data_IF_558610821730
#
_entry.id   IF_558610821730
#
_cell.length_a   1.000
_cell.length_b   1.000
_cell.length_c   1.000
_cell.angle_alpha   90.00
_cell.angle_beta   90.00
_cell.angle_gamma   90.00
#
_symmetry.space_group_name_H-M   'P 1'
#
loop_
_entity.id
_entity.type
_entity.pdbx_description
1 polymer ?
#
# COMPACT_ATOMS: atom_id res chain seq x y z
N UNK A 1 -7.67 -26.75 -20.46
CA UNK A 1 -8.72 -26.11 -19.98
C UNK A 1 -8.30 -24.81 -19.57
N UNK A 2 -6.86 -24.90 -19.00
CA UNK A 2 -6.46 -23.52 -18.22
C UNK A 2 -5.87 -22.69 -19.03
N UNK A 3 -5.12 -23.15 -20.01
CA UNK A 3 -4.45 -22.03 -21.29
C UNK A 3 -5.56 -21.50 -21.94
N UNK A 4 -6.71 -22.26 -22.19
CA UNK A 4 -7.89 -20.89 -22.68
C UNK A 4 -8.48 -19.89 -21.31
N UNK A 5 -8.35 -20.14 -20.18
CA UNK A 5 -8.56 -19.42 -19.06
C UNK A 5 -7.53 -17.77 -18.64
N UNK A 6 -6.52 -18.28 -19.67
CA UNK A 6 -5.16 -17.19 -19.45
C UNK A 6 -4.96 -16.58 -20.72
N UNK A 7 -5.06 -16.80 -21.86
CA UNK A 7 -5.33 -16.43 -22.98
C UNK A 7 -6.73 -15.24 -23.37
N UNK A 8 -7.77 -16.23 -22.92
CA UNK A 8 -8.84 -15.19 -22.35
C UNK A 8 -8.55 -14.06 -21.56
N UNK A 9 -8.05 -14.19 -20.31
CA UNK A 9 -8.24 -13.13 -19.53
C UNK A 9 -6.64 -11.62 -19.82
N UNK A 10 -5.69 -11.90 -20.55
CA UNK A 10 -5.06 -11.13 -21.65
C UNK A 10 -6.12 -10.42 -22.57
N UNK A 11 -6.88 -11.30 -23.29
CA UNK A 11 -8.07 -10.35 -24.09
C UNK A 11 -9.07 -9.80 -23.47
N UNK A 12 -9.80 -9.81 -22.52
CA UNK A 12 -10.95 -9.16 -21.98
C UNK A 12 -9.78 -8.19 -21.22
N UNK A 13 -8.46 -7.87 -20.85
CA UNK A 13 -7.90 -6.76 -20.23
C UNK A 13 -7.57 -5.43 -21.09
N UNK A 14 -7.04 -6.28 -22.46
CA UNK A 14 -7.09 -5.22 -23.69
C UNK A 14 -8.01 -5.05 -24.13
N UNK A 15 -9.65 -5.86 -23.68
CA UNK A 15 -11.04 -5.10 -24.43
C UNK A 15 -11.16 -3.91 -23.36
N UNK A 16 -11.23 -3.93 -21.99
CA UNK A 16 -11.45 -3.05 -20.88
C UNK A 16 -10.63 -2.02 -21.02
N UNK A 17 -9.26 -2.08 -21.53
CA UNK A 17 -8.43 -0.66 -21.98
C UNK A 17 -9.03 -0.20 -22.85
N UNK A 18 -9.26 -0.48 -24.03
CA UNK A 18 -9.51 -0.06 -25.31
C UNK A 18 -11.11 0.48 -24.97
N UNK A 19 -11.99 0.02 -24.48
CA UNK A 19 -13.39 0.94 -23.75
C UNK A 19 -13.20 1.87 -23.32
N UNK A 20 -12.22 1.88 -22.29
CA UNK A 20 -11.86 3.11 -21.48
C UNK A 20 -10.63 3.97 -22.57
N UNK A 21 -10.18 4.01 -23.45
CA UNK A 21 -9.75 4.79 -24.34
C UNK A 21 -10.60 5.44 -24.98
N UNK A 22 -11.28 4.95 -25.62
CA UNK A 22 -13.03 4.98 -25.66
C UNK A 22 -13.58 6.27 -25.63
N UNK A 23 -14.17 6.22 -24.58
CA UNK A 23 -14.46 7.26 -23.60
C UNK A 23 -13.71 8.30 -23.18
N UNK A 24 -12.41 8.18 -22.81
CA UNK A 24 -11.15 9.15 -22.64
C UNK A 24 -11.13 9.82 -24.41
N UNK A 25 -11.14 9.05 -25.37
CA UNK A 25 -10.29 10.09 -26.62
C UNK A 25 -11.94 10.15 -27.45
N UNK A 26 -12.84 9.49 -27.37
CA UNK A 26 -13.88 10.24 -28.11
C UNK A 26 -14.84 10.84 -27.21
N UNK A 27 -15.27 10.70 -26.23
CA UNK A 27 -16.22 10.76 -25.19
C UNK A 27 -15.76 12.08 -24.35
N UNK A 28 -14.54 12.76 -24.27
CA UNK A 28 -13.49 13.69 -23.35
C UNK A 28 -13.35 13.44 -21.65
N UNK A 29 -13.68 12.12 -21.58
CA UNK A 29 -14.19 11.53 -20.07
C UNK A 29 -12.78 11.40 -19.00
N UNK A 30 -12.75 11.77 -18.10
CA UNK A 30 -12.08 10.91 -16.86
C UNK A 30 -12.31 9.13 -16.54
N UNK A 31 -11.82 8.46 -16.74
CA UNK A 31 -12.10 6.93 -16.40
C UNK A 31 -11.22 6.53 -15.37
N UNK A 32 -11.90 5.95 -14.43
CA UNK A 32 -11.62 5.08 -13.58
C UNK A 32 -11.55 3.79 -13.87
N UNK A 33 -10.21 3.17 -14.31
CA UNK A 33 -9.82 1.62 -14.56
C UNK A 33 -9.33 0.64 -13.50
N UNK A 34 -10.35 -0.68 -13.31
CA UNK A 34 -10.28 -1.31 -12.60
C UNK A 34 -9.30 -2.75 -13.02
N UNK A 35 -7.82 -3.15 -12.50
CA UNK A 35 -7.59 -4.54 -12.94
C UNK A 35 -6.91 -5.26 -11.77
N UNK A 36 -8.09 -6.54 -12.15
CA UNK A 36 -8.12 -7.31 -10.79
C UNK A 36 -7.62 -8.94 -11.00
N UNK A 37 -6.58 -9.09 -11.69
CA UNK A 37 -5.14 -9.01 -11.29
C UNK A 37 -4.50 -8.50 -12.16
N UNK A 38 -3.14 -7.68 -12.71
CA UNK A 38 -2.32 -7.38 -13.80
C UNK A 38 -1.26 -8.74 -13.99
N UNK A 39 -1.39 -9.84 -13.05
CA UNK A 39 -0.02 -10.96 -12.99
C UNK A 39 -0.99 -11.82 -13.82
N UNK A 40 -2.27 -12.04 -14.10
CA UNK A 40 -2.70 -12.87 -15.20
C UNK A 40 -2.75 -12.27 -16.26
N UNK A 41 -2.28 -11.39 -16.80
CA UNK A 41 -1.32 -11.37 -17.82
C UNK A 41 0.17 -11.01 -17.81
N UNK A 42 0.60 -11.09 -17.49
CA UNK A 42 1.97 -11.80 -17.31
C UNK A 42 1.74 -13.41 -17.64
N UNK A 43 1.18 -13.82 -16.61
CA UNK A 43 0.88 -15.40 -17.02
C UNK A 43 0.85 -16.49 -18.50
N UNK A 44 -0.78 -15.37 -18.97
CA UNK A 44 -1.01 -15.43 -20.51
C UNK A 44 0.68 -15.17 -21.16
N UNK A 45 1.55 -14.36 -20.92
CA UNK A 45 1.95 -13.69 -22.04
C UNK A 45 3.56 -15.26 -22.00
N UNK A 46 3.76 -15.89 -20.48
CA UNK A 46 4.94 -16.85 -20.66
C UNK A 46 4.39 -17.84 -20.98
N UNK A 47 2.80 -18.27 -20.83
CA UNK A 47 2.13 -19.62 -21.39
C UNK A 47 1.95 -19.41 -23.06
N UNK A 48 2.04 -18.57 -23.66
CA UNK A 48 2.17 -18.31 -25.15
C UNK A 48 3.33 -18.14 -25.45
N UNK A 49 4.43 -17.58 -24.41
CA UNK A 49 5.64 -17.81 -25.21
C UNK A 49 6.50 -19.25 -25.23
N UNK A 50 5.67 -20.49 -24.19
CA UNK A 50 6.42 -21.72 -24.07
C UNK A 50 5.67 -22.28 -25.49
N UNK A 51 4.20 -22.11 -25.68
CA UNK A 51 3.94 -22.57 -26.79
C UNK A 51 4.94 -22.36 -28.46
N UNK A 52 5.23 -21.30 -28.26
CA UNK A 52 6.14 -20.68 -29.21
C UNK A 52 7.38 -21.32 -29.57
N UNK A 53 7.56 -21.79 -28.48
CA UNK A 53 9.25 -22.27 -28.25
C UNK A 53 10.15 -21.34 -27.80
N UNK A 54 9.50 -19.91 -27.52
CA UNK A 54 10.99 -19.34 -26.76
C UNK A 54 11.66 -20.07 -25.74
N UNK A 55 12.93 -19.01 -25.37
CA UNK A 55 13.87 -19.40 -24.46
C UNK A 55 13.14 -18.46 -23.61
N UNK A 56 12.69 -19.32 -22.43
CA UNK A 56 12.55 -18.81 -21.07
C UNK A 56 13.68 -17.73 -20.67
N UNK A 57 13.23 -16.35 -20.40
CA UNK A 57 14.15 -15.83 -19.23
C UNK A 57 13.60 -16.24 -18.22
N UNK A 58 14.61 -15.07 -16.73
CA UNK A 58 14.39 -15.60 -15.73
C UNK A 58 13.30 -16.18 -14.83
N UNK A 59 13.20 -16.81 -13.85
CA UNK A 59 12.26 -17.58 -13.16
C UNK A 59 11.00 -18.14 -14.31
N UNK A 60 11.10 -18.39 -15.83
CA UNK A 60 10.53 -18.58 -16.52
C UNK A 60 9.34 -17.77 -17.45
N UNK A 61 9.92 -16.77 -16.99
CA UNK A 61 8.77 -15.75 -17.78
C UNK A 61 9.28 -15.20 -19.36
N UNK A 62 8.32 -15.07 -19.86
CA UNK A 62 8.59 -14.62 -21.34
C UNK A 62 10.03 -13.42 -21.63
N UNK A 63 10.55 -13.98 -22.42
CA UNK A 63 11.45 -13.20 -22.63
C UNK A 63 11.33 -11.45 -23.45
N UNK A 64 9.69 -11.19 -23.34
CA UNK A 64 9.53 -9.93 -23.81
C UNK A 64 8.52 -9.33 -22.89
N UNK A 65 8.64 -9.83 -21.89
CA UNK A 65 7.58 -9.21 -20.17
C UNK A 65 7.91 -7.61 -20.08
N UNK A 66 9.49 -7.11 -20.35
CA UNK A 66 9.17 -5.55 -19.92
C UNK A 66 8.55 -4.80 -21.26
N UNK A 67 8.93 -5.54 -22.35
CA UNK A 67 8.12 -4.78 -23.53
C UNK A 67 6.31 -5.04 -23.57
N UNK A 68 5.72 -6.24 -23.69
CA UNK A 68 4.48 -6.54 -23.19
C UNK A 68 3.53 -5.79 -22.00
N UNK A 69 4.52 -5.82 -21.14
CA UNK A 69 3.89 -4.63 -20.20
C UNK A 69 4.06 -3.43 -20.02
N UNK A 70 5.25 -2.84 -20.25
CA UNK A 70 5.18 -1.29 -21.40
C UNK A 70 3.75 -1.05 -22.16
N UNK A 71 3.06 -2.14 -23.32
CA UNK A 71 2.33 -1.19 -23.88
C UNK A 71 1.64 -1.43 -23.65
N UNK A 72 1.17 -2.29 -22.79
CA UNK A 72 -0.13 -2.26 -22.09
C UNK A 72 -0.41 -1.19 -21.34
N UNK A 73 0.56 -1.14 -20.07
CA UNK A 73 0.46 0.33 -19.10
C UNK A 73 0.62 1.10 -19.84
N UNK A 74 1.48 1.81 -21.21
CA UNK A 74 1.43 3.06 -21.66
C UNK A 74 0.13 3.72 -21.86
N UNK A 75 -0.61 2.64 -22.75
CA UNK A 75 -2.41 3.03 -22.84
C UNK A 75 -2.61 3.76 -21.52
N UNK A 76 -2.25 3.43 -20.43
CA UNK A 76 -2.99 4.24 -19.41
C UNK A 76 -2.32 5.36 -19.29
N UNK A 77 -2.75 6.79 -19.67
CA UNK A 77 -2.60 7.79 -19.42
C UNK A 77 -3.36 8.80 -19.83
N UNK A 78 -3.28 10.01 -19.40
CA UNK A 78 -3.83 11.76 -19.33
C UNK A 78 -3.58 11.92 -21.27
N UNK A 79 -4.34 12.00 -21.80
CA UNK A 79 -4.30 13.07 -22.79
C UNK A 79 -4.80 14.62 -22.82
N UNK A 80 -5.13 14.89 -24.16
CA UNK A 80 -5.36 16.80 -23.99
C UNK A 80 -7.21 16.35 -24.10
N UNK A 81 -7.56 15.04 -24.00
CA UNK A 81 -9.29 15.09 -23.62
C UNK A 81 -9.66 14.68 -22.75
N UNK A 82 -8.73 13.73 -22.19
CA UNK A 82 -9.62 13.42 -20.83
C UNK A 82 -8.08 12.31 -20.18
N UNK A 83 -8.69 11.40 -19.05
CA UNK A 83 -7.66 10.77 -18.50
C UNK A 83 -8.17 9.39 -18.31
N UNK A 84 -7.40 8.29 -18.19
CA UNK A 84 -7.23 7.05 -17.45
C UNK A 84 -6.64 7.01 -15.80
N UNK A 85 -7.14 6.66 -15.15
CA UNK A 85 -6.65 6.52 -13.79
C UNK A 85 -6.80 5.30 -13.22
N UNK A 86 -5.89 4.38 -13.40
CA UNK A 86 -5.99 2.87 -12.86
C UNK A 86 -5.70 2.61 -11.41
N UNK A 87 -6.42 1.53 -11.09
CA UNK A 87 -6.23 0.87 -9.75
C UNK A 87 -5.87 -0.68 -10.43
N UNK A 88 -4.75 -0.74 -9.62
CA UNK A 88 -4.38 -2.02 -10.18
C UNK A 88 -4.11 -3.45 -9.24
N UNK A 89 -4.92 -4.41 -9.19
CA UNK A 89 -4.67 -5.89 -8.03
C UNK A 89 -3.02 -6.43 -8.69
N UNK A 90 -2.18 -6.40 -7.60
CA UNK A 90 -0.73 -6.78 -8.16
C UNK A 90 -0.65 -8.23 -7.60
N UNK A 91 -0.52 -9.41 -7.68
CA UNK A 91 -0.13 -11.12 -7.25
C UNK A 91 1.41 -10.87 -6.98
N UNK A 92 1.95 -11.05 -6.08
CA UNK A 92 3.62 -11.04 -5.98
C UNK A 92 3.83 -12.58 -5.32
N UNK A 93 4.50 -13.05 -6.13
CA UNK A 93 4.44 -14.61 -5.89
C UNK A 93 5.61 -14.77 -4.55
N UNK A 94 5.49 -15.69 -4.08
CA UNK A 94 6.04 -15.99 -2.18
C UNK A 94 6.25 -14.95 -1.54
N UNK A 95 5.31 -13.89 -1.40
CA UNK A 95 5.75 -12.01 -0.92
C UNK A 95 6.87 -11.87 -1.86
N UNK A 96 7.62 -12.40 -2.76
CA UNK A 96 9.12 -11.80 -3.14
C UNK A 96 8.83 -10.19 -4.36
N UNK A 97 8.80 -9.42 -3.36
CA UNK A 97 8.58 -7.85 -4.87
C UNK A 97 9.90 -8.04 -5.95
N UNK A 98 11.19 -8.75 -5.41
CA UNK A 98 11.70 -8.46 -6.51
C UNK A 98 11.93 -9.83 -7.94
N UNK A 99 10.52 -10.66 -7.56
CA UNK A 99 10.49 -11.57 -8.80
C UNK A 99 9.96 -10.62 -10.17
N UNK A 100 10.26 -11.10 -11.45
CA UNK A 100 10.38 -10.14 -12.63
C UNK A 100 8.75 -9.43 -13.01
N UNK A 101 8.14 -10.23 -12.70
CA UNK A 101 6.42 -9.82 -12.97
C UNK A 101 6.31 -8.48 -11.83
N UNK A 102 5.97 -8.69 -10.73
CA UNK A 102 6.05 -7.88 -9.67
C UNK A 102 6.83 -6.26 -10.32
N UNK A 103 8.10 -6.73 -9.90
CA UNK A 103 9.31 -5.32 -10.11
C UNK A 103 8.97 -5.19 -11.95
N UNK A 104 8.46 -5.68 -12.40
CA UNK A 104 8.23 -4.76 -14.20
C UNK A 104 7.00 -4.07 -13.80
N UNK A 105 6.03 -4.50 -13.40
CA UNK A 105 4.67 -3.94 -13.01
C UNK A 105 4.74 -2.19 -11.97
N UNK A 106 5.69 -2.58 -10.98
CA UNK A 106 6.05 -1.31 -10.41
C UNK A 106 6.39 -0.51 -11.03
N UNK A 107 7.29 -1.00 -12.38
CA UNK A 107 8.01 0.28 -12.92
C UNK A 107 7.23 1.57 -13.20
N UNK A 108 6.06 0.63 -14.01
CA UNK A 108 4.71 1.91 -14.82
C UNK A 108 3.86 2.45 -13.40
N UNK A 109 4.10 2.15 -12.35
CA UNK A 109 3.04 2.86 -11.65
C UNK A 109 3.53 4.58 -10.57
N UNK A 110 2.63 4.99 -10.53
CA UNK A 110 2.85 6.33 -9.87
C UNK A 110 3.05 5.94 -8.54
N UNK A 111 1.79 4.91 -7.73
CA UNK A 111 1.67 4.94 -6.42
C UNK A 111 1.69 3.13 -6.06
N UNK A 112 2.49 3.08 -4.79
CA UNK A 112 2.14 1.48 -4.62
C UNK A 112 1.96 1.23 -3.05
N UNK A 113 0.57 0.69 -2.99
CA UNK A 113 0.29 -0.17 -1.44
C UNK A 113 0.40 -1.56 -1.80
N UNK A 114 1.49 -1.65 -0.50
CA UNK A 114 2.15 -3.06 -0.28
C UNK A 114 1.34 -3.06 0.86
N UNK A 115 0.69 -4.61 0.71
CA UNK A 115 0.08 -5.26 2.14
C UNK A 115 1.18 -6.38 2.49
N UNK A 116 1.43 -6.13 3.76
CA UNK A 116 2.58 -7.13 4.47
C UNK A 116 1.61 -8.04 5.26
N UNK A 117 2.14 -9.28 4.78
CA UNK A 117 1.57 -10.50 5.83
C UNK A 117 2.22 -10.50 7.02
N UNK A 118 3.34 -10.09 7.64
CA UNK A 118 3.95 -9.53 8.55
C UNK A 118 3.77 -8.51 9.59
N UNK A 119 2.82 -7.30 9.09
CA UNK A 119 1.97 -6.64 9.92
C UNK A 119 0.57 -7.48 10.11
N UNK A 120 -0.42 -8.45 9.14
CA UNK A 120 -1.21 -8.71 9.19
C UNK A 120 -0.88 -9.52 10.80
N UNK A 121 0.13 -10.17 10.54
CA UNK A 121 0.27 -10.84 12.35
C UNK A 121 0.38 -10.52 13.16
N UNK A 122 0.80 -9.40 13.38
CA UNK A 122 0.90 -8.23 14.81
C UNK A 122 -0.77 -7.66 14.92
N UNK A 123 -1.56 -8.08 13.87
CA UNK A 123 -3.20 -7.75 14.35
C UNK A 123 -3.04 -6.28 13.83
N UNK A 124 -2.55 -5.55 12.99
CA UNK A 124 -3.02 -4.51 12.33
C UNK A 124 -3.50 -4.34 10.94
N UNK A 125 -4.62 -3.57 10.79
CA UNK A 125 -5.65 -4.02 9.42
C UNK A 125 -5.83 -2.63 9.43
N UNK A 126 -6.13 -2.02 8.07
CA UNK A 126 -5.27 -2.88 6.89
C UNK A 126 -3.82 -3.02 6.74
N UNK A 127 -3.41 -4.34 6.55
CA UNK A 127 -1.83 -4.50 6.49
C UNK A 127 -1.04 -3.85 5.55
N UNK A 128 -0.94 -2.23 5.74
CA UNK A 128 0.08 -2.16 4.71
C UNK A 128 1.08 -1.69 5.47
N UNK A 129 1.99 -1.61 4.23
CA UNK A 129 3.49 -1.54 4.78
C UNK A 129 3.65 0.03 4.39
N UNK A 130 3.77 0.96 5.32
CA UNK A 130 4.68 2.47 5.21
C UNK A 130 5.51 2.66 4.76
N UNK A 131 6.61 1.76 4.99
CA UNK A 131 8.20 1.78 4.39
C UNK A 131 8.44 1.23 3.14
N UNK A 132 7.36 0.38 2.48
CA UNK A 132 7.49 -0.03 1.63
C UNK A 132 6.54 -0.11 0.40
N UNK A 133 5.58 0.95 0.69
CA UNK A 133 4.14 1.77 -0.06
C UNK A 133 4.80 3.34 -0.49
N UNK A 134 4.90 3.39 -1.58
CA UNK A 134 5.44 4.29 -1.83
C UNK A 134 4.35 5.62 -2.92
N UNK A 135 4.84 6.79 -3.07
CA UNK A 135 3.55 7.27 -3.90
C UNK A 135 4.64 8.69 -4.38
N UNK A 136 4.67 9.15 -6.18
CA UNK A 136 5.12 10.01 -6.80
C UNK A 136 4.55 11.31 -6.44
N UNK A 137 2.69 11.65 -5.50
CA UNK A 137 2.41 12.59 -5.62
C UNK A 137 2.62 13.32 -4.14
N UNK A 138 3.51 12.19 -3.46
CA UNK A 138 4.35 12.78 -1.96
C UNK A 138 5.26 13.58 -2.50
N UNK A 139 4.78 14.81 -2.43
CA UNK A 139 5.87 15.83 -2.97
C UNK A 139 5.54 17.09 -2.44
N UNK A 140 6.54 17.91 -1.47
CA UNK A 140 5.93 19.63 -0.69
C UNK A 140 4.43 20.25 -2.16
N UNK A 141 4.97 20.53 -3.14
CA UNK A 141 4.53 21.13 -4.13
C UNK A 141 3.04 20.56 -4.35
N UNK A 142 2.63 19.34 -4.43
CA UNK A 142 1.36 18.70 -4.74
C UNK A 142 0.77 18.54 -3.05
N UNK A 143 0.95 18.09 -1.96
CA UNK A 143 0.58 17.49 -1.02
C UNK A 143 0.12 18.98 0.13
N UNK A 144 1.59 19.84 0.05
CA UNK A 144 1.87 20.46 1.04
C UNK A 144 2.90 20.31 1.79
N UNK A 145 3.57 21.35 2.79
CA UNK A 145 4.74 21.52 3.12
C UNK A 145 4.50 20.24 4.70
N UNK A 146 3.18 20.42 5.05
CA UNK A 146 2.77 19.87 6.45
C UNK A 146 2.91 18.23 6.27
N UNK A 147 2.30 18.04 5.34
CA UNK A 147 1.72 16.72 4.97
C UNK A 147 2.67 16.15 5.08
N UNK A 148 4.13 16.64 3.99
CA UNK A 148 5.27 15.77 3.84
C UNK A 148 5.95 15.80 4.64
N UNK A 149 5.82 16.55 5.36
CA UNK A 149 6.64 16.24 6.86
C UNK A 149 6.22 15.25 7.89
N UNK A 150 5.10 15.18 7.77
CA UNK A 150 4.39 14.49 9.07
C UNK A 150 4.94 13.22 8.14
N UNK A 151 4.65 12.86 7.22
CA UNK A 151 4.61 11.55 6.29
C UNK A 151 6.20 11.02 6.54
N UNK A 152 7.15 11.82 5.99
CA UNK A 152 8.15 11.43 6.51
C UNK A 152 9.17 11.56 7.72
N UNK A 153 8.42 12.14 8.64
CA UNK A 153 8.82 11.78 10.38
C UNK A 153 8.41 10.31 10.55
N UNK A 154 6.75 10.16 10.18
CA UNK A 154 6.45 8.78 10.56
C UNK A 154 7.50 7.62 9.84
N UNK A 155 8.34 7.89 8.83
CA UNK A 155 8.56 7.05 7.75
C UNK A 155 10.11 6.54 8.67
N UNK A 156 10.45 8.09 9.09
CA UNK A 156 12.15 7.71 9.94
C UNK A 156 11.82 7.06 11.43
N UNK A 157 10.63 7.33 11.81
CA UNK A 157 10.22 6.85 13.19
C UNK A 157 10.37 5.39 12.95
N UNK A 158 9.44 4.59 11.83
CA UNK A 158 9.39 3.54 11.59
C UNK A 158 10.67 2.67 11.31
N UNK A 159 11.59 3.41 10.70
CA UNK A 159 12.77 3.04 9.80
C UNK A 159 13.25 2.86 11.13
N UNK A 160 13.59 4.04 11.83
CA UNK A 160 14.63 3.56 13.29
C UNK A 160 14.23 2.38 14.04
N UNK A 161 12.86 2.45 14.17
CA UNK A 161 12.37 1.28 15.15
C UNK A 161 12.75 -0.44 14.26
N UNK A 162 12.32 0.03 13.10
CA UNK A 162 13.02 -1.68 12.52
C UNK A 162 14.23 -1.89 12.81
N UNK A 163 15.19 -0.82 12.63
CA UNK A 163 16.58 -0.83 12.94
C UNK A 163 16.98 -1.22 14.53
N UNK A 164 15.84 -1.33 15.33
CA UNK A 164 16.69 -0.94 16.86
C UNK A 164 15.80 -2.61 16.90
N UNK A 165 14.75 -3.11 16.40
CA UNK A 165 14.15 -4.83 16.23
C UNK A 165 15.00 -5.44 16.50
N UNK A 166 16.24 -5.48 15.62
CA UNK A 166 16.97 -6.93 16.32
C UNK A 166 17.96 -6.80 17.36
N UNK A 167 18.20 -5.51 17.81
CA UNK A 167 19.05 -5.34 19.11
C UNK A 167 18.27 -5.46 20.39
N UNK A 168 17.32 -5.09 20.06
CA UNK A 168 16.11 -5.32 21.20
C UNK A 168 15.81 -6.73 21.54
N UNK A 169 15.49 -7.65 20.22
CA UNK A 169 15.46 -8.80 20.41
C UNK A 169 16.36 -9.58 20.83
N UNK A 170 17.93 -9.13 20.90
CA UNK A 170 19.10 -9.67 21.32
C UNK A 170 19.63 -9.34 23.20
N UNK A 171 19.28 -7.80 23.19
CA UNK A 171 19.65 -7.27 24.38
C UNK A 171 18.43 -6.95 24.99
N UNK A 172 17.46 -7.00 24.28
CA UNK A 172 16.34 -6.32 25.36
C UNK A 172 16.16 -4.53 25.44
N UNK A 173 14.96 -4.04 25.56
CA UNK A 173 14.73 -3.06 25.76
C UNK A 173 15.70 -2.13 26.67
N UNK A 174 15.88 -2.46 27.70
CA UNK A 174 16.82 -1.63 28.92
C UNK A 174 18.23 -1.53 28.29
N UNK A 175 18.59 -2.03 27.44
CA UNK A 175 20.27 -1.23 26.90
C UNK A 175 20.30 -0.16 25.83
N UNK A 176 18.66 -0.09 25.28
CA UNK A 176 18.75 1.26 24.59
C UNK A 176 18.98 2.59 25.33
N UNK A 177 19.08 3.39 24.36
CA UNK A 177 19.62 5.17 25.66
C UNK A 177 17.76 5.19 25.75
N UNK A 178 17.69 6.35 26.70
CA UNK A 178 16.60 6.58 26.48
C UNK A 178 15.84 7.58 25.52
N UNK A 179 16.78 7.94 24.70
CA UNK A 179 15.90 8.49 23.26
C UNK A 179 15.49 7.44 22.58
N UNK A 180 16.04 6.30 22.40
CA UNK A 180 15.60 4.99 21.95
C UNK A 180 14.60 4.78 22.22
N UNK A 181 14.28 4.54 23.48
CA UNK A 181 12.91 4.44 24.05
C UNK A 181 12.08 4.45 23.95
N UNK A 182 11.87 6.13 23.86
CA UNK A 182 11.22 6.99 23.21
C UNK A 182 10.88 6.62 22.04
N UNK A 183 11.87 6.66 20.94
CA UNK A 183 11.67 6.87 19.90
C UNK A 183 10.92 5.32 19.30
N UNK A 184 11.32 3.98 20.12
CA UNK A 184 10.45 2.61 20.32
C UNK A 184 8.89 2.83 20.71
N UNK A 185 8.80 3.20 22.22
CA UNK A 185 7.10 3.89 22.57
C UNK A 185 6.42 4.76 21.41
N UNK A 186 7.25 5.60 20.23
CA UNK A 186 6.59 6.42 19.67
C UNK A 186 5.87 5.54 18.18
N UNK A 187 7.06 4.83 17.62
CA UNK A 187 7.13 3.99 17.04
C UNK A 187 5.82 2.54 16.62
N UNK A 188 5.21 2.40 18.48
CA UNK A 188 4.71 1.19 18.66
C UNK A 188 3.26 1.69 18.53
N UNK A 189 2.94 3.28 19.03
CA UNK A 189 1.61 3.97 18.77
C UNK A 189 1.46 4.47 17.25
N UNK A 190 2.40 4.52 16.60
CA UNK A 190 2.41 4.56 14.78
C UNK A 190 1.80 3.40 14.74
N UNK A 191 2.30 2.04 15.11
CA UNK A 191 1.97 0.84 14.31
C UNK A 191 0.15 0.74 14.97
N UNK A 192 0.66 1.08 16.16
CA UNK A 192 -1.21 1.22 16.69
C UNK A 192 -2.11 1.76 16.05
N UNK A 193 -1.91 2.75 15.55
CA UNK A 193 -2.26 3.57 14.95
C UNK A 193 -2.81 3.86 13.48
N UNK A 194 -2.12 2.95 12.75
CA UNK A 194 -2.14 2.53 12.02
C UNK A 194 -3.53 1.38 11.41
N UNK A 195 -3.95 0.97 12.44
CA UNK A 195 -4.84 0.38 12.58
C UNK A 195 -5.87 0.87 12.16
N UNK A 196 -6.78 0.67 11.64
CA UNK A 196 -8.40 0.99 11.46
C UNK A 196 -9.35 0.36 11.07
N UNK A 197 -10.46 1.03 12.11
CA UNK A 197 -11.95 0.20 11.62
C UNK A 197 -12.19 0.84 9.92
N UNK A 198 -12.39 -0.43 8.90
CA UNK A 198 -12.87 -0.31 8.09
C UNK A 198 -14.15 -0.90 7.63
N UNK A 199 -14.59 -0.47 6.32
CA UNK A 199 -16.53 -0.86 6.37
C UNK A 199 -16.48 -2.35 6.11
N UNK A 200 -15.63 -2.94 5.14
CA UNK A 200 -15.53 -4.25 4.78
C UNK A 200 -15.23 -5.37 5.47
N UNK A 201 -14.58 -4.57 6.74
CA UNK A 201 -14.01 -5.93 7.84
C UNK A 201 -15.05 -6.00 9.05
N UNK A 202 -15.99 -4.67 9.00
CA UNK A 202 -17.12 -4.67 10.40
C UNK A 202 -17.68 -6.38 10.41
N UNK A 203 -17.80 -7.10 9.38
CA UNK A 203 -18.66 -8.32 9.78
C UNK A 203 -17.46 -9.73 10.91
N UNK A 204 -16.18 -9.37 10.24
CA UNK A 204 -15.39 -9.74 10.95
C UNK A 204 -14.82 -9.74 12.31
N UNK A 205 -14.68 -7.99 12.07
CA UNK A 205 -14.01 -7.73 13.55
C UNK A 205 -14.99 -7.10 14.90
N UNK A 206 -16.35 -7.28 13.99
CA UNK A 206 -17.41 -6.66 15.11
C UNK A 206 -17.42 -5.19 15.52
N UNK A 207 -16.58 -4.33 15.04
CA UNK A 207 -16.74 -3.24 15.34
C UNK A 207 -16.85 -2.35 13.64
N UNK A 208 -17.72 -1.13 14.19
CA UNK A 208 -18.22 -0.29 12.75
C UNK A 208 -16.68 0.38 12.38
N UNK A 209 -16.99 0.37 10.71
CA UNK A 209 -16.14 1.12 10.06
C UNK A 209 -16.35 2.57 10.01
N UNK A 210 -14.88 3.38 10.19
CA UNK A 210 -14.92 4.60 10.33
C UNK A 210 -14.19 5.51 9.46
N UNK A 211 -15.17 6.36 8.72
CA UNK A 211 -14.12 7.00 7.72
C UNK A 211 -13.61 8.13 7.92
N UNK A 212 -12.15 8.37 8.14
CA UNK A 212 -10.97 9.51 8.54
C UNK A 212 -10.87 10.07 7.52
N UNK A 213 -11.09 11.38 7.68
CA UNK A 213 -10.02 12.78 6.92
C UNK A 213 -8.86 12.79 6.78
N UNK A 214 -8.39 13.16 5.39
CA UNK A 214 -6.72 13.27 5.29
C UNK A 214 -6.40 14.42 6.63
N UNK A 215 -7.43 15.40 6.68
CA UNK A 215 -6.59 16.40 7.72
C UNK A 215 -6.63 15.85 9.09
N UNK A 216 -7.65 15.09 9.37
CA UNK A 216 -7.67 14.62 11.20
C UNK A 216 -6.46 13.34 10.54
N UNK A 217 -5.92 12.19 9.83
CA UNK A 217 -4.86 11.56 9.87
C UNK A 217 -4.31 12.45 9.79
N UNK A 218 -3.09 13.58 8.90
CA UNK A 218 -2.22 14.28 9.62
C UNK A 218 -1.82 14.68 10.75
N UNK A 219 -2.84 15.46 10.91
CA UNK A 219 -2.64 16.12 12.70
C UNK A 219 -2.47 14.59 13.67
N UNK A 220 -3.53 13.64 13.87
CA UNK A 220 -2.93 12.70 14.72
C UNK A 220 -1.85 12.23 14.75
N UNK A 221 -1.20 11.69 13.27
CA UNK A 221 0.27 11.48 13.20
C UNK A 221 1.14 12.26 14.00
N UNK A 222 1.24 13.92 13.20
CA UNK A 222 1.98 14.73 13.79
C UNK A 222 1.54 14.89 15.78
N UNK A 223 0.78 14.86 16.05
CA UNK A 223 0.29 15.15 17.22
C UNK A 223 1.20 13.86 17.96
N UNK A 224 1.30 12.74 17.46
CA UNK A 224 1.88 11.58 17.98
C UNK A 224 3.57 11.74 17.92
N UNK A 225 3.88 12.14 16.65
CA UNK A 225 5.46 12.39 16.70
C UNK A 225 6.18 13.63 17.40
N UNK A 226 5.20 14.56 17.94
CA UNK A 226 5.82 15.43 18.47
C UNK A 226 5.38 14.87 20.10
N UNK A 227 5.16 13.67 20.29
CA UNK A 227 5.20 13.62 22.27
C UNK A 227 4.19 14.20 22.81
N UNK A 228 3.11 14.85 21.95
CA UNK A 228 1.55 14.72 22.77
C UNK A 228 0.78 13.79 23.19
N UNK A 229 1.00 12.83 22.64
CA UNK A 229 0.72 11.73 23.51
C UNK A 229 1.26 10.58 23.97
N UNK A 230 2.17 11.31 24.66
CA UNK A 230 3.73 10.31 24.78
C UNK A 230 3.21 9.51 26.48
N UNK A 231 2.23 10.12 26.94
CA UNK A 231 1.62 9.83 28.18
C UNK A 231 0.19 8.78 28.28
N UNK A 232 0.17 8.48 27.11
CA UNK A 232 -1.33 7.56 26.43
C UNK A 232 -0.30 6.04 26.52
N UNK A 233 -0.96 5.03 26.84
CA UNK A 233 -0.47 3.63 26.67
C UNK A 233 -0.90 3.28 25.09
N UNK A 234 -0.22 2.37 24.37
CA UNK A 234 -0.27 2.19 23.30
C UNK A 234 -1.17 1.30 22.37
N UNK A 235 -1.74 0.57 23.84
CA UNK A 235 -3.45 0.11 23.56
C UNK A 235 -4.72 1.27 22.68
N UNK A 236 -4.06 2.52 23.43
CA UNK A 236 -5.15 3.34 23.48
C UNK A 236 -5.31 4.20 21.62
N UNK A 237 -4.20 3.77 20.91
CA UNK A 237 -4.07 3.48 19.46
C UNK A 237 -4.80 2.67 18.60
N UNK A 238 -5.23 1.75 19.24
CA UNK A 238 -5.88 0.49 18.34
C UNK A 238 -7.10 0.84 17.79
N UNK A 239 -7.36 1.14 16.49
CA UNK A 239 -8.78 0.82 15.89
C UNK A 239 -9.69 2.17 16.55
N UNK A 240 -9.24 3.23 16.33
CA UNK A 240 -9.64 4.26 16.88
C UNK A 240 -10.19 5.06 16.35
N UNK A 241 -9.93 5.32 14.53
CA UNK A 241 -10.71 6.51 13.97
C UNK A 241 -9.01 7.74 13.82
N UNK A 242 -9.97 9.02 14.38
CA UNK A 242 -9.10 10.04 15.06
C UNK A 242 -8.38 10.05 16.31
N UNK A 243 -7.27 10.27 16.57
CA UNK A 243 -7.07 10.54 18.11
C UNK A 243 -7.91 11.21 18.89
N UNK A 244 -8.45 12.01 18.64
CA UNK A 244 -9.52 13.46 19.16
C UNK A 244 -10.76 12.80 19.79
N UNK A 245 -10.94 11.61 19.16
CA UNK A 245 -12.38 10.95 20.13
C UNK A 245 -11.64 10.60 20.91
N UNK A 246 -10.40 10.02 21.25
CA UNK A 246 -10.02 8.63 22.18
C UNK A 246 -10.15 9.75 23.27
N UNK A 247 -9.52 10.41 23.69
CA UNK A 247 -9.13 11.35 24.43
C UNK A 247 -9.93 12.07 26.08
N UNK A 248 -11.35 11.58 25.41
CA UNK A 248 -12.41 11.78 26.53
C UNK A 248 -13.04 10.67 26.68
N UNK A 249 -13.48 9.72 25.62
CA UNK A 249 -14.03 8.57 26.28
C UNK A 249 -13.11 7.04 26.84
N UNK A 250 -12.31 7.50 26.55
CA UNK A 250 -11.33 5.92 26.92
C UNK A 250 -10.51 6.29 27.62
N UNK A 251 -10.24 7.23 28.67
CA UNK A 251 -9.62 7.66 29.86
C UNK A 251 -11.25 7.26 30.78
N UNK A 252 -11.92 7.20 30.52
CA UNK A 252 -13.07 7.03 31.31
C UNK A 252 -13.06 5.60 31.32
N UNK A 253 -13.24 4.82 30.61
CA UNK A 253 -13.27 3.04 30.52
C UNK A 253 -11.92 2.69 31.10
N UNK A 254 -10.84 3.43 31.15
CA UNK A 254 -9.75 2.47 31.56
C UNK A 254 -9.54 2.83 33.23
N UNK A 255 -10.22 3.58 33.98
CA UNK A 255 -10.71 4.23 35.12
C UNK A 255 -11.66 3.18 35.97
N UNK A 256 -12.30 2.01 35.13
CA UNK A 256 -13.42 1.50 35.55
C UNK A 256 -12.54 -0.02 35.62
#
# INVERSE_FOLDING_TARGET
>A
TRVRSSAASDVYKRQGLTVAEYFRDQEGQDVLFFVDNIFRFTQAGSEVSALLGRIPSAVGYQPTLATDMGNLQERITTTNKGSITSVQAIYVPADDLTDPAPATSFAHLDATTVLSRQIAEIGIYPAVDPLDSTSRILDPRIVGDEHYRVAREVQKVLQTYKSLQDIIAILGMDELSEEDKLIVARARKIQRFLSQPFFVAEVFTGSPGKLVDLESTIKGFDAICKGEYDHLPEAAFYMVGTCLLYTSDAADDLTR
#
